data_IF_312238519482
#
_entry.id   IF_312238519482
#
_cell.length_a   1.000
_cell.length_b   1.000
_cell.length_c   1.000
_cell.angle_alpha   90.00
_cell.angle_beta   90.00
_cell.angle_gamma   90.00
#
_symmetry.space_group_name_H-M   'P 1'
#
loop_
_entity.id
_entity.type
_entity.pdbx_description
1 polymer ?
#
# COMPACT_ATOMS: atom_id res chain seq x y z
N UNK A 1 -30.91 -4.18 -24.06
CA UNK A 1 -29.74 -4.36 -23.62
C UNK A 1 -29.24 -4.42 -21.81
N UNK A 2 -29.31 -5.28 -21.58
CA UNK A 2 -28.08 -5.03 -20.22
C UNK A 2 -26.60 -4.57 -20.03
N UNK A 3 -26.67 -3.18 -19.83
CA UNK A 3 -25.97 -2.64 -19.36
C UNK A 3 -24.92 -3.06 -17.73
N UNK A 4 -23.69 -3.71 -18.55
CA UNK A 4 -23.14 -4.06 -17.67
C UNK A 4 -22.17 -3.70 -16.72
N UNK A 5 -22.64 -2.88 -15.54
CA UNK A 5 -22.50 -1.91 -14.83
C UNK A 5 -21.84 -2.68 -13.43
N UNK A 6 -20.76 -3.84 -14.10
CA UNK A 6 -20.05 -4.48 -12.93
C UNK A 6 -18.69 -3.69 -12.63
N UNK A 7 -18.84 -2.65 -11.81
CA UNK A 7 -17.38 -1.79 -11.46
C UNK A 7 -16.44 -3.34 -11.10
N UNK A 8 -15.66 -3.38 -12.07
CA UNK A 8 -14.73 -4.70 -11.79
C UNK A 8 -14.28 -3.93 -10.65
N UNK A 9 -14.35 -5.29 -9.83
CA UNK A 9 -13.71 -5.89 -8.44
C UNK A 9 -12.62 -5.52 -8.67
N UNK A 10 -12.14 -4.09 -8.11
CA UNK A 10 -10.59 -3.17 -8.06
C UNK A 10 -10.58 -4.17 -6.57
N UNK A 11 -9.16 -5.11 -6.47
CA UNK A 11 -8.72 -5.83 -5.42
C UNK A 11 -8.25 -4.59 -4.29
N UNK A 12 -9.14 -3.63 -3.81
CA UNK A 12 -8.55 -3.01 -3.13
C UNK A 12 -7.88 -3.12 -1.92
N UNK A 13 -6.30 -3.21 -1.99
CA UNK A 13 -5.19 -3.25 -0.32
C UNK A 13 -6.11 -2.31 0.39
N UNK A 14 -6.32 -3.05 1.36
CA UNK A 14 -6.97 -2.85 2.77
C UNK A 14 -5.88 -1.71 3.37
N UNK A 15 -6.40 -0.59 3.72
CA UNK A 15 -5.59 0.75 4.46
C UNK A 15 -3.91 0.24 5.02
N UNK A 16 -4.47 -1.05 6.00
CA UNK A 16 -3.65 -1.41 7.08
C UNK A 16 -2.40 -2.34 6.27
N UNK A 17 -2.66 -2.84 5.30
CA UNK A 17 -1.92 -3.59 3.99
C UNK A 17 -1.16 -2.68 3.87
N UNK A 18 -1.78 -1.12 2.88
CA UNK A 18 -0.97 -0.48 2.49
C UNK A 18 0.10 0.49 3.65
N UNK A 19 -0.48 0.43 5.28
CA UNK A 19 0.41 1.12 5.84
C UNK A 19 1.91 0.05 6.01
N UNK A 20 1.44 -0.73 6.57
CA UNK A 20 2.52 -2.25 6.69
C UNK A 20 3.39 -2.17 5.31
N UNK A 21 3.10 -2.37 4.59
CA UNK A 21 4.31 -2.51 2.90
C UNK A 21 5.22 -1.12 3.09
N UNK A 22 4.76 0.20 3.51
CA UNK A 22 5.38 1.46 3.41
C UNK A 22 5.83 1.62 4.85
N UNK A 23 5.90 0.91 5.84
CA UNK A 23 6.38 0.48 6.96
C UNK A 23 7.77 -0.25 6.82
N UNK A 24 7.60 -0.99 6.50
CA UNK A 24 8.38 -2.27 6.13
C UNK A 24 9.72 -1.38 5.02
N UNK A 25 8.81 -0.67 3.97
CA UNK A 25 9.81 -0.24 2.71
C UNK A 25 10.46 1.44 3.62
N UNK A 26 10.09 1.90 4.78
CA UNK A 26 10.42 3.06 5.80
C UNK A 26 11.86 2.66 6.50
N UNK A 27 12.31 1.33 6.47
CA UNK A 27 13.30 0.58 7.17
C UNK A 27 14.26 1.09 6.24
N UNK A 28 15.53 1.43 7.08
CA UNK A 28 16.84 1.96 6.75
C UNK A 28 17.58 0.91 5.72
N UNK A 29 17.90 0.82 4.51
CA UNK A 29 18.76 -0.54 3.83
C UNK A 29 17.82 -1.18 3.29
N UNK A 30 16.06 -1.52 3.56
CA UNK A 30 15.71 -2.55 2.72
C UNK A 30 14.82 -1.89 1.45
N UNK A 31 15.09 -2.45 0.31
CA UNK A 31 14.26 -2.26 -1.03
C UNK A 31 13.31 -2.37 -1.72
N UNK A 32 12.86 -1.61 -1.85
CA UNK A 32 11.67 -1.52 -2.26
C UNK A 32 10.85 -3.11 -3.02
N UNK A 33 11.91 -3.69 -3.53
CA UNK A 33 11.76 -4.88 -4.24
C UNK A 33 11.97 -6.42 -3.50
N UNK A 34 12.15 -6.15 -2.44
CA UNK A 34 12.60 -7.07 -1.70
C UNK A 34 11.10 -6.58 -0.63
N UNK A 35 10.39 -5.73 -0.73
CA UNK A 35 9.63 -6.14 0.38
C UNK A 35 8.16 -6.12 -0.60
N UNK A 36 8.37 -5.81 -1.81
CA UNK A 36 7.13 -6.03 -2.50
C UNK A 36 6.78 -7.63 -3.56
N UNK A 37 8.15 -8.05 -3.21
CA UNK A 37 8.38 -9.54 -3.38
C UNK A 37 7.60 -10.31 -2.41
N UNK A 38 8.11 -10.02 -0.99
CA UNK A 38 7.70 -10.86 -0.01
C UNK A 38 6.12 -10.64 0.41
N UNK A 39 5.58 -9.14 0.08
CA UNK A 39 4.07 -9.22 -0.19
C UNK A 39 3.22 -9.63 -1.20
N UNK A 40 4.25 -10.06 -2.54
CA UNK A 40 3.34 -10.51 -3.71
C UNK A 40 2.71 -9.34 -3.94
N UNK A 41 3.55 -7.64 -3.71
CA UNK A 41 3.00 -6.61 -4.60
C UNK A 41 3.96 -6.70 -5.41
N UNK A 42 2.90 -5.66 -6.90
CA UNK A 42 4.06 -5.05 -7.52
C UNK A 42 4.76 -3.79 -6.87
N UNK A 43 6.31 -3.91 -7.12
CA UNK A 43 7.03 -2.85 -6.08
C UNK A 43 6.44 -0.83 -7.48
N UNK A 44 6.02 -0.80 -8.34
CA UNK A 44 5.15 -0.22 -8.45
C UNK A 44 3.83 0.40 -7.44
N UNK A 45 3.46 -0.24 -7.19
CA UNK A 45 2.81 0.09 -5.96
C UNK A 45 2.85 0.67 -4.73
N UNK A 46 4.43 0.27 -4.44
CA UNK A 46 5.06 0.52 -3.08
C UNK A 46 5.40 1.81 -3.37
N UNK A 47 6.09 2.30 -4.75
CA UNK A 47 6.63 3.48 -4.73
C UNK A 47 5.69 4.65 -5.10
N UNK A 48 4.61 4.38 -5.40
CA UNK A 48 3.60 5.18 -5.36
C UNK A 48 2.96 5.18 -4.08
N UNK A 49 3.09 4.53 -3.37
CA UNK A 49 2.26 4.61 -1.88
C UNK A 49 3.40 5.66 -0.70
N UNK A 50 4.44 4.96 -1.09
CA UNK A 50 5.95 6.39 -0.30
C UNK A 50 5.24 7.57 -1.28
N UNK A 51 5.00 8.24 -1.97
CA UNK A 51 5.06 9.16 -2.39
C UNK A 51 3.82 9.79 -2.06
N UNK A 52 2.57 8.95 -1.92
CA UNK A 52 1.20 9.26 -1.66
C UNK A 52 0.85 8.76 0.25
N UNK A 53 1.95 8.83 0.79
CA UNK A 53 2.16 9.35 2.16
C UNK A 53 2.42 9.87 2.53
N UNK A 54 1.50 11.07 3.01
CA UNK A 54 1.93 12.08 3.85
C UNK A 54 1.97 11.67 5.35
N UNK A 55 2.93 13.00 5.90
CA UNK A 55 3.18 12.81 7.18
C UNK A 55 1.95 11.96 7.96
N UNK A 56 0.48 12.23 8.02
CA UNK A 56 -0.66 11.84 8.69
C UNK A 56 -0.60 9.98 8.37
N UNK A 57 -0.23 9.17 7.55
CA UNK A 57 -0.82 8.02 6.92
C UNK A 57 0.04 7.14 8.04
N UNK A 58 1.24 7.32 8.39
CA UNK A 58 1.92 6.52 9.79
C UNK A 58 1.06 6.89 10.67
N UNK A 59 1.16 8.25 11.50
CA UNK A 59 0.36 8.94 12.45
C UNK A 59 -1.02 8.32 13.11
N UNK A 60 -1.77 7.95 11.87
CA UNK A 60 -2.96 6.99 12.10
C UNK A 60 -3.18 5.57 12.30
N UNK A 61 -1.51 5.02 12.23
CA UNK A 61 -1.33 3.69 12.09
C UNK A 61 -0.69 3.11 13.32
N UNK A 62 0.14 4.27 14.11
CA UNK A 62 0.59 4.25 14.77
C UNK A 62 -0.21 3.70 16.48
N UNK A 63 -1.92 3.95 16.22
CA UNK A 63 -2.56 3.99 17.50
C UNK A 63 -2.57 5.26 18.62
N UNK A 64 -2.14 6.15 18.16
CA UNK A 64 -2.26 7.02 18.74
C UNK A 64 -3.50 8.33 19.17
N UNK A 65 -4.60 7.84 18.97
CA UNK A 65 -6.01 7.88 19.19
C UNK A 65 -6.26 6.88 20.32
#
# INVERSE_FOLDING_TARGET
MPQYNNPRKTWQYSTDFKVKAVELSCQEGIQVQQVAAGLDIHPMMLSRWRKACPRNFLAKAAGFV
#
